data_IF_942136069119
#
_entry.id   IF_942136069119
#
_cell.length_a   1.000
_cell.length_b   1.000
_cell.length_c   1.000
_cell.angle_alpha   90.00
_cell.angle_beta   90.00
_cell.angle_gamma   90.00
#
_symmetry.space_group_name_H-M   'P 1'
#
loop_
_entity.id
_entity.type
_entity.pdbx_description
1 polymer ?
#
# COMPACT_ATOMS: atom_id res chain seq x y z
N UNK A 1 -5.07 10.45 33.45
CA UNK A 1 -4.70 11.07 32.59
C UNK A 1 -3.53 10.55 31.72
N UNK A 2 -3.88 10.07 30.38
CA UNK A 2 -3.11 9.83 29.17
C UNK A 2 -3.84 9.24 27.97
N UNK A 3 -4.39 10.45 27.40
CA UNK A 3 -4.90 10.33 26.40
C UNK A 3 -4.15 10.16 25.12
N UNK A 4 -3.72 9.20 25.13
CA UNK A 4 -2.97 8.07 23.89
C UNK A 4 -3.21 8.86 22.51
N UNK A 5 -2.37 10.16 22.30
CA UNK A 5 -2.36 10.55 21.00
C UNK A 5 -2.36 9.44 19.69
N UNK A 6 -3.41 9.68 19.37
CA UNK A 6 -3.81 8.97 17.95
C UNK A 6 -2.63 9.64 17.34
N UNK A 7 -1.65 9.26 16.76
CA UNK A 7 -0.76 9.59 16.03
C UNK A 7 -1.68 9.21 14.15
N UNK A 8 -2.71 10.33 14.10
CA UNK A 8 -3.51 10.11 12.88
C UNK A 8 -2.60 10.10 12.13
N UNK A 9 -1.62 9.30 10.73
CA UNK A 9 -0.82 9.42 10.16
C UNK A 9 -1.39 10.75 8.89
N UNK A 10 -1.10 11.26 8.80
CA UNK A 10 -1.01 12.92 7.80
C UNK A 10 -1.13 12.05 6.34
N UNK A 11 -1.27 10.83 5.82
CA UNK A 11 -1.69 10.37 4.81
C UNK A 11 -2.80 10.17 4.11
N UNK A 12 -2.92 10.41 2.79
CA UNK A 12 -4.19 10.41 1.84
C UNK A 12 -4.34 9.08 1.22
N UNK A 13 -5.56 8.28 1.90
CA UNK A 13 -5.75 6.96 1.09
C UNK A 13 -6.36 7.25 -0.19
N UNK A 14 -5.82 6.74 -0.88
CA UNK A 14 -6.73 6.17 -2.36
C UNK A 14 -7.38 4.78 -2.42
N UNK A 15 -8.81 4.72 -2.78
CA UNK A 15 -9.15 3.49 -3.45
C UNK A 15 -9.09 3.47 -4.71
N UNK A 16 -9.22 2.29 -5.62
CA UNK A 16 -9.39 2.34 -7.10
C UNK A 16 -9.15 1.50 -7.57
N UNK A 17 -9.54 0.83 -8.60
CA UNK A 17 -9.13 -0.30 -9.89
C UNK A 17 -7.76 -0.50 -9.89
N UNK A 18 -7.38 -1.41 -10.30
CA UNK A 18 -5.79 -1.62 -11.18
C UNK A 18 -5.38 -0.55 -11.55
N UNK A 19 -6.35 -0.56 -12.93
CA UNK A 19 -6.11 0.49 -14.05
C UNK A 19 -6.12 2.27 -13.60
N UNK A 20 -6.23 2.69 -12.29
CA UNK A 20 -6.12 3.84 -11.87
C UNK A 20 -4.86 3.93 -11.13
N UNK A 21 -4.39 3.29 -10.30
CA UNK A 21 -3.57 3.02 -9.17
C UNK A 21 -2.51 1.84 -9.22
N UNK A 22 -2.27 1.21 -10.61
CA UNK A 22 -1.30 0.63 -10.81
C UNK A 22 -0.05 0.92 -10.86
N UNK A 23 0.53 2.35 -11.76
CA UNK A 23 1.95 2.80 -11.78
C UNK A 23 2.27 3.46 -10.28
N UNK A 24 1.63 3.62 -9.01
CA UNK A 24 1.80 4.14 -7.80
C UNK A 24 1.65 3.03 -6.81
N UNK A 25 0.79 1.88 -6.84
CA UNK A 25 0.91 0.37 -6.20
C UNK A 25 2.16 -0.11 -6.50
N UNK A 26 2.28 -0.04 -8.23
CA UNK A 26 3.35 -0.78 -8.52
C UNK A 26 4.63 -0.59 -8.03
N UNK A 27 4.77 0.63 -7.92
CA UNK A 27 6.25 1.58 -7.43
C UNK A 27 6.82 0.90 -5.81
N UNK A 28 5.66 1.20 -5.34
CA UNK A 28 5.95 0.78 -4.18
C UNK A 28 5.64 -0.86 -3.58
N UNK A 29 5.35 -1.62 -4.27
CA UNK A 29 5.36 -3.04 -4.39
C UNK A 29 6.81 -3.21 -5.07
N UNK A 30 7.30 -3.01 -6.09
CA UNK A 30 8.80 -3.14 -6.33
C UNK A 30 10.12 -3.00 -5.66
N UNK A 31 9.89 -1.93 -5.27
CA UNK A 31 11.03 -0.98 -3.88
C UNK A 31 11.14 -2.31 -3.25
N UNK A 32 9.31 -3.04 -2.32
CA UNK A 32 9.60 -3.34 -1.07
C UNK A 32 10.06 -4.94 -1.62
N UNK A 33 9.13 -5.55 -2.63
CA UNK A 33 9.05 -7.23 -2.59
C UNK A 33 10.31 -7.41 -3.47
N UNK A 34 10.24 -6.74 -4.73
CA UNK A 34 11.91 -6.93 -5.75
C UNK A 34 13.08 -6.19 -5.15
N UNK A 35 13.32 -5.00 -5.28
CA UNK A 35 14.47 -4.36 -4.64
C UNK A 35 14.86 -4.59 -2.69
N UNK A 36 13.93 -4.95 -1.85
CA UNK A 36 14.00 -5.16 -0.88
C UNK A 36 13.88 -6.41 -0.38
N UNK A 37 13.33 -7.34 -0.89
CA UNK A 37 12.59 -8.73 -0.70
C UNK A 37 13.41 -9.80 -1.49
N UNK A 38 13.97 -9.26 -2.62
CA UNK A 38 15.05 -9.91 -3.30
C UNK A 38 13.39 -10.78 -3.96
N UNK A 39 12.26 -10.84 -4.10
CA UNK A 39 11.24 -11.09 -4.81
C UNK A 39 11.70 -11.37 -6.37
N UNK A 40 11.33 -11.99 -7.22
CA UNK A 40 11.79 -11.97 -8.94
C UNK A 40 10.69 -11.04 -9.41
N UNK A 41 11.07 -10.10 -10.50
CA UNK A 41 10.57 -9.22 -10.94
C UNK A 41 9.02 -10.18 -11.25
N UNK A 42 9.27 -10.73 -12.25
CA UNK A 42 8.37 -11.19 -12.56
C UNK A 42 7.47 -12.28 -12.71
N UNK A 43 7.31 -12.50 -10.77
CA UNK A 43 6.32 -13.17 -10.47
C UNK A 43 5.38 -12.02 -9.45
N UNK A 44 6.09 -10.76 -9.35
CA UNK A 44 5.56 -9.89 -8.70
C UNK A 44 3.64 -9.01 -8.64
N UNK A 45 3.59 -9.01 -10.35
CA UNK A 45 2.30 -9.04 -10.66
C UNK A 45 1.04 -10.36 -10.71
N UNK A 46 0.47 -10.58 -10.25
CA UNK A 46 -0.73 -11.65 -11.01
C UNK A 46 -2.18 -11.04 -11.93
N UNK A 47 -2.50 -12.23 -11.77
CA UNK A 47 -3.82 -11.86 -12.39
C UNK A 47 -4.90 -11.39 -11.53
N UNK A 48 -5.00 -11.62 -9.96
CA UNK A 48 -6.06 -11.17 -9.50
C UNK A 48 -5.49 -9.47 -9.13
N UNK A 49 -4.50 -9.08 -9.76
CA UNK A 49 -4.42 -7.46 -9.53
C UNK A 49 -5.51 -6.69 -10.47
N UNK A 50 -5.78 -7.47 -11.57
CA UNK A 50 -7.06 -6.69 -11.82
C UNK A 50 -8.54 -6.43 -11.56
N UNK A 51 -8.75 -7.53 -10.85
CA UNK A 51 -9.74 -8.05 -9.85
C UNK A 51 -10.03 -7.73 -8.56
N UNK A 52 -8.82 -7.39 -8.09
CA UNK A 52 -8.85 -6.74 -6.60
C UNK A 52 -9.10 -4.96 -6.44
N UNK A 53 -9.98 -4.65 -5.41
CA UNK A 53 -9.51 -3.20 -5.15
C UNK A 53 -8.43 -2.62 -4.60
N UNK A 54 -7.75 -1.69 -4.93
CA UNK A 54 -6.59 -1.52 -4.67
C UNK A 54 -6.19 0.15 -3.67
N UNK A 55 -5.71 0.00 -2.63
CA UNK A 55 -5.48 0.87 -1.72
C UNK A 55 -3.99 1.79 -2.33
N UNK A 56 -3.74 2.84 -2.06
CA UNK A 56 -2.35 3.39 -2.30
C UNK A 56 -2.40 4.71 -1.25
N UNK A 57 -1.65 4.59 -0.03
CA UNK A 57 -1.36 5.62 0.84
C UNK A 57 -0.33 6.69 0.68
N UNK A 58 -0.90 7.76 0.18
CA UNK A 58 0.51 9.35 -0.28
C UNK A 58 0.81 9.89 0.55
N UNK A 59 1.63 10.67 0.91
CA UNK A 59 2.29 11.77 1.87
C UNK A 59 1.91 12.87 1.36
N UNK A 60 2.04 14.12 2.08
CA UNK A 60 1.53 15.47 1.82
C UNK A 60 1.61 15.88 0.79
N UNK A 61 3.25 15.35 0.22
CA UNK A 61 3.62 15.94 -1.18
C UNK A 61 3.27 15.17 -2.28
N UNK A 62 2.14 14.42 -2.11
CA UNK A 62 1.48 13.37 -3.32
C UNK A 62 2.45 11.96 -3.70
N UNK A 63 3.57 12.14 -2.36
CA UNK A 63 4.32 10.34 -2.97
C UNK A 63 4.21 9.49 -2.28
N UNK A 64 3.94 8.33 -3.11
CA UNK A 64 2.71 7.12 -2.83
C UNK A 64 4.39 6.47 -1.57
N UNK A 65 3.39 6.02 -0.46
CA UNK A 65 4.30 5.75 0.68
C UNK A 65 3.68 4.08 0.89
N UNK A 66 2.99 3.59 0.51
CA UNK A 66 2.69 2.46 1.44
C UNK A 66 1.56 1.94 -0.10
N UNK A 67 0.78 0.35 -0.24
CA UNK A 67 0.20 -0.11 -0.88
C UNK A 67 -0.74 -1.48 -0.49
N UNK A 68 -1.80 -1.85 -0.55
CA UNK A 68 -1.84 -3.10 -0.24
C UNK A 68 -3.52 -3.11 -1.24
N UNK A 69 -4.03 -4.67 -1.67
CA UNK A 69 -5.05 -4.85 -2.62
C UNK A 69 -6.37 -5.55 -1.22
N UNK A 70 -7.64 -5.35 -2.02
CA UNK A 70 -8.63 -6.80 -1.10
C UNK A 70 -8.66 -6.98 -2.41
N UNK A 71 -9.07 -8.75 -2.74
CA UNK A 71 -9.30 -9.53 -3.17
C UNK A 71 -11.34 -9.95 -3.21
N UNK A 72 -11.50 -9.89 -4.11
CA UNK A 72 -13.24 -10.16 -4.38
C UNK A 72 -13.66 -11.17 -3.04
N UNK A 73 -12.74 -12.12 -2.87
CA UNK A 73 -13.25 -13.11 -1.50
C UNK A 73 -13.12 -12.94 -0.17
N UNK A 74 -12.50 -11.51 0.10
CA UNK A 74 -11.93 -10.59 1.18
C UNK A 74 -10.77 -10.87 1.86
N UNK A 75 -9.70 -11.60 0.90
CA UNK A 75 -8.58 -11.86 1.42
C UNK A 75 -7.69 -10.35 1.21
N UNK A 76 -6.91 -9.81 2.14
CA UNK A 76 -6.07 -8.55 1.89
C UNK A 76 -4.72 -9.25 1.60
N UNK A 77 -4.21 -8.34 0.29
CA UNK A 77 -2.59 -8.89 0.08
C UNK A 77 -1.77 -8.12 -0.45
N UNK A 78 -0.65 -8.02 -0.96
CA UNK A 78 0.65 -7.17 -1.46
C UNK A 78 0.72 -5.76 -0.70
N UNK A 79 0.34 -6.38 0.69
CA UNK A 79 0.89 -5.12 1.64
C UNK A 79 2.02 -4.72 1.31
N UNK A 80 2.22 -3.55 1.03
CA UNK A 80 3.62 -3.34 1.47
C UNK A 80 3.89 -1.56 1.93
N UNK A 81 5.48 -1.16 2.21
CA UNK A 81 5.19 0.16 3.13
C UNK A 81 6.48 0.30 2.79
N UNK A 82 7.06 1.61 2.03
CA UNK A 82 8.64 2.07 2.05
C UNK A 82 9.08 2.28 3.22
N UNK A 83 10.23 1.66 3.35
CA UNK A 83 11.44 1.58 4.40
C UNK A 83 11.07 3.10 4.73
N UNK A 84 11.28 4.06 4.45
CA UNK A 84 11.47 5.08 4.81
C UNK A 84 10.09 6.10 5.42
N UNK A 85 8.94 5.01 5.07
CA UNK A 85 7.60 5.43 5.82
C UNK A 85 6.84 4.46 6.86
N UNK A 86 7.82 3.42 7.33
CA UNK A 86 7.51 2.23 8.04
C UNK A 86 7.97 3.39 9.58
N UNK A 87 7.05 2.86 10.75
CA UNK A 87 6.75 3.01 11.94
C UNK A 87 5.95 4.51 12.12
N UNK A 88 5.34 5.20 10.94
CA UNK A 88 4.38 6.20 10.64
C UNK A 88 2.96 5.96 10.54
N UNK A 89 2.55 4.39 10.50
CA UNK A 89 1.56 4.65 10.67
C UNK A 89 0.53 4.21 9.46
N UNK A 90 1.18 4.11 8.40
CA UNK A 90 0.92 3.81 7.20
C UNK A 90 0.19 3.06 6.68
N UNK A 91 0.62 1.46 7.22
CA UNK A 91 0.09 0.09 7.26
C UNK A 91 -1.18 0.18 7.79
N UNK A 92 -1.29 0.74 9.09
CA UNK A 92 -2.82 0.65 9.78
C UNK A 92 -3.66 1.84 9.34
N UNK A 93 -3.40 2.93 8.52
CA UNK A 93 -4.09 3.33 7.78
C UNK A 93 -4.45 2.84 6.22
N UNK A 94 -3.83 2.10 5.90
CA UNK A 94 -4.25 1.20 4.23
C UNK A 94 -5.10 0.10 5.10
N UNK A 95 -5.10 -0.21 6.36
CA UNK A 95 -6.71 -1.04 6.43
C UNK A 95 -7.91 -0.63 7.52
N UNK A 96 -7.93 0.49 7.61
CA UNK A 96 -8.56 1.55 8.20
C UNK A 96 -9.81 2.08 7.31
N UNK A 97 -9.62 1.64 5.98
CA UNK A 97 -10.72 1.62 4.43
C UNK A 97 -11.35 1.17 3.89
#
# INVERSE_FOLDING_TARGET
MEMSTNKQSSVRIALGTWDRLREDAYSVRYEVFVVEQRVPPEVELDDDDAVSVHAVAYGPDGTPMGTGRLLPDGHIGRMAVHKKARGMGVGGALLER
#
